data_IF_150782759068
#
_entry.id   IF_150782759068
#
_cell.length_a   1.000
_cell.length_b   1.000
_cell.length_c   1.000
_cell.angle_alpha   90.00
_cell.angle_beta   90.00
_cell.angle_gamma   90.00
#
_symmetry.space_group_name_H-M   'P 1'
#
loop_
_entity.id
_entity.type
_entity.pdbx_description
1 polymer ?
#
# COMPACT_ATOMS: atom_id res chain seq x y z
N UNK A 1 34.68 58.42 14.88
CA UNK A 1 35.29 57.99 14.40
C UNK A 1 35.42 56.66 15.51
N UNK A 2 34.49 55.87 15.32
CA UNK A 2 34.21 54.04 15.83
C UNK A 2 33.20 53.59 15.20
N UNK A 3 34.19 52.47 14.55
CA UNK A 3 33.09 51.33 13.84
C UNK A 3 32.02 50.93 13.35
N UNK A 4 32.18 50.85 11.47
CA UNK A 4 31.62 50.36 10.60
C UNK A 4 32.71 49.19 9.88
N UNK A 5 32.81 47.91 10.73
CA UNK A 5 33.58 47.02 10.06
C UNK A 5 32.63 45.90 10.48
N UNK A 6 31.18 45.69 10.99
CA UNK A 6 30.81 44.15 11.14
C UNK A 6 29.49 44.05 9.76
N UNK A 7 28.94 45.30 9.50
CA UNK A 7 28.10 44.90 8.35
C UNK A 7 28.80 44.40 7.17
N UNK A 8 29.39 43.75 6.87
CA UNK A 8 29.40 42.78 5.46
C UNK A 8 30.05 41.44 5.95
N UNK A 9 29.45 40.97 7.09
CA UNK A 9 29.67 38.65 6.74
C UNK A 9 28.18 38.10 6.77
N UNK A 10 27.23 38.34 6.43
CA UNK A 10 26.22 38.17 5.98
C UNK A 10 25.40 37.27 4.52
N UNK A 11 26.35 38.24 3.26
CA UNK A 11 26.15 37.83 2.12
C UNK A 11 26.50 36.98 1.36
N UNK A 12 26.68 35.53 2.06
CA UNK A 12 27.47 34.63 1.57
C UNK A 12 26.74 33.09 1.99
N UNK A 13 25.55 33.10 2.41
CA UNK A 13 25.33 31.81 2.86
C UNK A 13 23.64 30.95 2.47
N UNK A 14 23.19 32.13 1.13
CA UNK A 14 21.65 31.75 0.89
C UNK A 14 21.71 31.69 -0.29
N UNK A 15 22.77 30.74 -1.52
CA UNK A 15 22.24 30.30 -2.75
C UNK A 15 21.84 29.04 -2.61
N UNK A 16 20.52 28.67 -3.15
CA UNK A 16 20.35 27.58 -3.32
C UNK A 16 21.13 26.64 -4.01
N UNK A 17 21.32 25.42 -3.63
CA UNK A 17 22.35 24.31 -4.38
C UNK A 17 21.93 24.48 -5.57
N UNK A 18 22.59 23.76 -6.68
CA UNK A 18 23.13 23.64 -7.83
C UNK A 18 21.85 22.76 -8.10
N UNK A 19 21.58 21.77 -7.40
CA UNK A 19 20.52 20.69 -7.18
C UNK A 19 19.26 21.42 -6.73
N UNK A 20 19.03 22.13 -6.29
CA UNK A 20 17.60 22.92 -5.73
C UNK A 20 17.52 24.10 -7.04
N UNK A 21 18.47 24.76 -7.27
CA UNK A 21 18.26 25.47 -8.36
C UNK A 21 17.66 24.32 -10.49
N UNK A 22 18.12 23.52 -10.05
CA UNK A 22 17.64 22.61 -11.29
C UNK A 22 16.63 21.61 -10.85
N UNK A 23 16.05 21.60 -9.53
CA UNK A 23 14.79 21.13 -9.55
C UNK A 23 13.85 22.12 -9.53
N UNK A 24 13.95 23.45 -9.29
CA UNK A 24 13.22 24.68 -9.09
C UNK A 24 12.95 24.91 -10.78
N UNK A 25 13.97 24.84 -11.78
CA UNK A 25 14.11 24.86 -12.88
C UNK A 25 13.23 23.28 -13.48
N UNK A 26 13.40 22.34 -12.92
CA UNK A 26 12.64 21.61 -13.85
C UNK A 26 11.15 21.20 -12.87
N UNK A 27 10.66 21.96 -12.19
CA UNK A 27 9.58 22.00 -11.72
C UNK A 27 8.57 22.85 -11.97
N UNK A 28 9.16 24.18 -12.33
CA UNK A 28 9.05 25.49 -13.24
C UNK A 28 8.65 25.41 -14.94
N UNK A 29 9.46 24.35 -15.33
CA UNK A 29 9.74 23.90 -17.03
C UNK A 29 8.31 22.54 -16.97
N UNK A 30 8.33 21.95 -16.17
CA UNK A 30 7.15 21.28 -15.73
C UNK A 30 5.87 21.85 -15.29
N UNK A 31 5.87 23.00 -14.79
CA UNK A 31 4.76 23.72 -14.42
C UNK A 31 4.10 24.32 -15.91
N UNK A 32 5.21 24.49 -17.26
CA UNK A 32 5.38 25.73 -18.19
C UNK A 32 4.89 24.57 -19.62
N UNK A 33 4.63 23.32 -19.10
CA UNK A 33 4.27 22.22 -20.22
C UNK A 33 3.07 21.76 -20.24
N UNK A 34 2.15 22.33 -21.02
CA UNK A 34 0.88 22.05 -21.56
C UNK A 34 0.31 21.22 -20.30
N UNK A 35 -0.03 21.17 -19.49
CA UNK A 35 -0.18 19.88 -18.29
C UNK A 35 -1.95 19.63 -18.27
N UNK A 36 -2.77 20.77 -18.70
CA UNK A 36 -4.14 20.51 -18.66
C UNK A 36 -4.68 19.22 -19.67
N UNK A 37 -4.16 18.99 -20.71
CA UNK A 37 -4.42 17.71 -21.71
C UNK A 37 -3.68 16.46 -21.01
N UNK A 38 -2.60 17.00 -20.05
CA UNK A 38 -2.53 15.31 -19.18
C UNK A 38 -3.44 15.22 -17.63
N UNK A 39 -3.69 16.25 -16.99
CA UNK A 39 -3.99 16.36 -16.04
C UNK A 39 -5.72 15.97 -16.45
N UNK A 40 -6.07 16.12 -17.26
CA UNK A 40 -7.93 15.58 -17.48
C UNK A 40 -7.78 14.39 -18.09
N UNK A 41 -6.79 13.31 -18.64
CA UNK A 41 -6.85 12.43 -18.84
C UNK A 41 -6.08 11.29 -17.99
N UNK A 42 -5.72 12.13 -16.71
CA UNK A 42 -5.20 11.00 -15.56
C UNK A 42 -6.13 10.97 -14.52
N UNK A 43 -6.15 11.93 -13.93
CA UNK A 43 -7.14 11.78 -12.42
C UNK A 43 -8.53 11.56 -12.07
N UNK A 44 -8.59 11.00 -13.15
CA UNK A 44 -10.09 10.47 -13.51
C UNK A 44 -10.54 9.22 -12.64
N UNK A 45 -9.21 8.44 -12.49
CA UNK A 45 -9.79 7.12 -11.26
C UNK A 45 -8.97 7.13 -9.86
N UNK A 46 -7.95 8.05 -9.78
CA UNK A 46 -7.53 7.93 -8.32
C UNK A 46 -7.96 8.81 -7.26
N UNK A 47 -8.78 9.66 -7.34
CA UNK A 47 -9.70 10.68 -6.84
C UNK A 47 -10.44 11.37 -7.43
N UNK A 48 -11.60 11.77 -5.63
CA UNK A 48 -12.91 12.02 -6.52
C UNK A 48 -13.16 13.21 -7.26
N UNK A 49 -13.86 12.68 -8.06
CA UNK A 49 -13.62 14.46 -9.71
C UNK A 49 -13.32 15.58 -9.28
N UNK A 50 -14.05 16.20 -7.93
CA UNK A 50 -14.62 17.81 -7.49
C UNK A 50 -13.41 18.22 -6.83
N UNK A 51 -12.57 17.87 -6.30
CA UNK A 51 -11.87 18.19 -5.27
C UNK A 51 -10.64 18.55 -5.53
N UNK A 52 -9.83 17.63 -6.16
CA UNK A 52 -8.34 17.64 -6.83
C UNK A 52 -8.03 18.53 -7.58
N UNK A 53 -9.21 18.35 -9.03
CA UNK A 53 -8.95 19.13 -10.14
C UNK A 53 -9.19 20.75 -9.78
N UNK A 54 -10.39 21.05 -9.00
CA UNK A 54 -10.58 22.21 -8.43
C UNK A 54 -9.33 23.04 -7.88
N UNK A 55 -8.26 22.37 -6.90
CA UNK A 55 -7.54 22.90 -6.29
C UNK A 55 -6.30 22.68 -6.52
N UNK A 56 -6.10 22.14 -8.22
CA UNK A 56 -4.42 21.74 -8.77
C UNK A 56 -4.84 22.99 -9.76
N UNK A 57 -6.13 23.49 -10.38
CA UNK A 57 -6.46 24.39 -11.59
C UNK A 57 -5.68 25.73 -11.30
N UNK A 58 -6.63 26.11 -9.35
CA UNK A 58 -6.29 27.75 -8.81
C UNK A 58 -4.87 27.37 -7.87
N UNK A 59 -4.39 26.32 -7.82
CA UNK A 59 -2.84 26.39 -7.42
C UNK A 59 -1.69 26.77 -8.73
N UNK A 60 -1.93 25.86 -9.81
CA UNK A 60 -1.06 26.16 -11.18
C UNK A 60 -1.60 28.18 -11.64
N UNK A 61 -3.08 28.45 -11.42
CA UNK A 61 -3.00 29.66 -12.21
C UNK A 61 -2.65 30.88 -11.22
N UNK A 62 -2.01 30.13 -9.61
CA UNK A 62 -2.02 31.06 -8.64
C UNK A 62 0.20 31.50 -8.73
N UNK A 63 0.29 30.01 -8.80
CA UNK A 63 2.11 30.08 -9.26
C UNK A 63 2.82 30.74 -10.06
N UNK A 64 2.23 31.04 -11.37
CA UNK A 64 2.31 30.62 -12.71
C UNK A 64 3.24 32.60 -12.61
N UNK A 65 2.52 33.53 -12.08
CA UNK A 65 2.68 35.12 -12.32
C UNK A 65 2.94 36.43 -11.04
N UNK A 66 2.93 35.53 -9.87
CA UNK A 66 3.08 36.71 -9.11
C UNK A 66 2.89 36.11 -7.67
N UNK A 67 4.04 34.58 -7.58
CA UNK A 67 4.20 34.31 -6.20
C UNK A 67 5.61 34.58 -5.96
N UNK A 68 5.82 34.90 -4.42
CA UNK A 68 7.55 35.08 -3.14
C UNK A 68 6.91 33.34 -3.61
N UNK A 69 8.87 33.31 -3.24
CA UNK A 69 9.09 31.87 -2.31
C UNK A 69 8.48 31.76 -1.29
N UNK A 70 8.51 32.32 -0.15
CA UNK A 70 7.32 32.21 0.66
C UNK A 70 5.53 31.50 0.36
N UNK A 71 5.39 32.44 -0.90
CA UNK A 71 4.03 31.71 -1.27
C UNK A 71 3.97 30.60 -1.84
N UNK A 72 4.95 30.34 -2.32
CA UNK A 72 4.94 29.06 -3.31
C UNK A 72 5.76 27.98 -2.32
N UNK A 73 6.45 27.96 -1.18
CA UNK A 73 6.53 26.67 -0.07
C UNK A 73 5.49 27.24 0.96
N UNK A 74 4.76 27.73 1.06
CA UNK A 74 3.22 27.50 2.06
C UNK A 74 2.12 26.57 1.10
N UNK A 75 2.50 27.27 -0.75
CA UNK A 75 1.80 25.89 -1.02
C UNK A 75 1.98 24.59 -1.35
N UNK A 76 3.00 24.34 -1.42
CA UNK A 76 4.21 22.74 -1.59
C UNK A 76 3.55 22.22 -0.33
N UNK A 77 3.82 23.33 0.78
CA UNK A 77 3.43 22.46 2.32
C UNK A 77 2.05 22.15 2.41
N UNK A 78 1.17 22.97 2.01
CA UNK A 78 -0.63 22.86 1.71
C UNK A 78 -1.03 21.64 1.50
N UNK A 79 -0.38 21.18 0.18
CA UNK A 79 -0.64 20.37 -1.42
C UNK A 79 0.62 19.15 -1.40
N UNK A 80 1.51 19.45 -0.36
CA UNK A 80 2.28 18.45 -0.49
C UNK A 80 2.10 16.73 -1.13
N UNK A 81 0.87 16.19 -0.55
CA UNK A 81 0.85 15.28 -1.18
C UNK A 81 0.62 15.28 -2.96
N UNK A 82 -1.01 15.83 -3.28
CA UNK A 82 -1.18 15.96 -4.23
C UNK A 82 0.30 16.77 -5.50
N UNK A 83 1.09 17.54 -5.07
CA UNK A 83 2.36 18.14 -5.23
C UNK A 83 3.26 16.13 -5.98
N UNK A 84 3.85 15.55 -4.60
CA UNK A 84 4.29 14.62 -4.99
C UNK A 84 3.85 13.01 -5.24
N UNK A 85 2.53 12.89 -5.52
CA UNK A 85 1.92 12.04 -6.52
C UNK A 85 1.38 12.61 -7.97
N UNK A 86 1.89 14.14 -8.19
CA UNK A 86 1.96 14.35 -9.76
C UNK A 86 2.98 13.91 -10.48
N UNK A 87 4.30 13.62 -9.64
CA UNK A 87 5.69 12.79 -9.94
C UNK A 87 5.37 11.22 -10.08
N UNK A 88 4.25 10.53 -9.69
CA UNK A 88 3.91 9.13 -9.93
C UNK A 88 3.02 9.32 -11.39
N UNK A 89 3.11 10.15 -12.17
CA UNK A 89 2.26 9.87 -13.06
C UNK A 89 3.22 9.76 -14.41
N UNK A 90 3.23 9.34 -15.70
CA UNK A 90 3.82 9.47 -16.42
C UNK A 90 4.26 10.45 -17.50
N UNK A 91 5.31 11.43 -17.61
CA UNK A 91 6.71 10.59 -17.47
C UNK A 91 7.71 10.67 -16.69
N UNK A 92 7.32 11.17 -15.18
CA UNK A 92 7.74 11.59 -13.86
C UNK A 92 8.47 10.88 -13.36
N UNK A 93 8.03 9.57 -13.11
CA UNK A 93 8.49 8.97 -11.92
C UNK A 93 9.64 8.50 -11.73
N UNK A 94 10.59 8.89 -12.73
CA UNK A 94 12.08 8.66 -12.21
C UNK A 94 12.68 9.91 -11.63
N UNK A 95 11.64 10.82 -11.39
CA UNK A 95 11.55 11.95 -10.40
C UNK A 95 11.28 12.35 -9.42
N UNK A 96 10.35 10.63 -9.03
CA UNK A 96 9.30 10.54 -7.96
C UNK A 96 10.24 10.52 -6.45
N UNK A 97 11.61 9.65 -6.58
CA UNK A 97 12.24 9.15 -5.45
C UNK A 97 12.55 10.49 -4.77
N UNK A 98 13.49 11.26 -5.75
CA UNK A 98 14.27 12.65 -5.71
C UNK A 98 13.40 13.25 -5.07
N UNK A 99 12.18 13.98 -5.39
CA UNK A 99 11.45 14.68 -5.11
C UNK A 99 11.08 14.03 -3.32
N UNK A 100 10.35 13.10 -3.60
CA UNK A 100 10.15 12.52 -2.10
C UNK A 100 10.98 12.71 -1.35
N UNK A 101 12.63 12.70 -1.26
CA UNK A 101 13.97 12.35 -0.43
C UNK A 101 13.97 13.91 -0.31
N UNK A 102 13.72 15.19 -0.99
CA UNK A 102 13.50 16.70 -0.73
C UNK A 102 12.20 16.80 0.22
N UNK A 103 10.96 16.19 -0.05
CA UNK A 103 10.10 16.69 0.59
C UNK A 103 9.72 15.85 2.40
N UNK A 104 10.82 15.02 2.96
CA UNK A 104 11.01 14.73 3.99
C UNK A 104 12.13 15.29 4.69
N UNK A 105 12.82 15.44 3.74
CA UNK A 105 14.36 16.36 4.15
C UNK A 105 14.22 17.75 4.81
N UNK A 106 13.29 18.51 3.53
CA UNK A 106 13.38 19.88 3.66
C UNK A 106 12.08 20.37 4.35
N UNK A 107 10.92 19.48 4.23
CA UNK A 107 9.37 20.14 4.09
C UNK A 107 8.64 19.31 5.06
N UNK A 108 8.95 18.54 5.67
CA UNK A 108 8.47 17.66 6.72
C UNK A 108 7.24 17.34 6.42
N UNK A 109 7.52 16.35 5.72
CA UNK A 109 6.25 15.51 4.96
C UNK A 109 5.40 14.88 6.58
N UNK A 110 3.90 14.98 6.10
CA UNK A 110 3.02 14.41 7.43
C UNK A 110 3.23 13.00 7.64
N UNK A 111 2.60 12.11 8.01
CA UNK A 111 2.49 10.88 8.73
C UNK A 111 1.52 10.32 8.03
N UNK A 112 0.26 11.34 7.88
CA UNK A 112 -0.72 10.34 7.03
C UNK A 112 -0.76 10.96 5.52
N UNK A 113 0.50 11.85 5.14
CA UNK A 113 0.63 11.89 3.73
C UNK A 113 1.66 11.03 3.48
N UNK A 114 2.73 10.92 4.15
CA UNK A 114 3.55 9.49 3.82
C UNK A 114 2.41 7.88 3.44
N UNK A 115 1.54 8.15 4.49
CA UNK A 115 0.44 6.46 4.06
C UNK A 115 -0.51 6.57 2.81
N UNK A 116 -0.62 7.81 2.45
CA UNK A 116 -1.81 7.72 1.27
C UNK A 116 -0.30 7.79 0.24
N UNK A 117 0.46 8.65 0.30
CA UNK A 117 1.59 7.98 -1.07
C UNK A 117 1.97 6.40 -0.84
N UNK A 118 2.18 5.93 -0.23
CA UNK A 118 2.61 4.40 0.15
C UNK A 118 1.41 3.89 -0.69
N UNK A 119 0.13 4.37 0.49
CA UNK A 119 -0.97 3.23 -0.64
C UNK A 119 -0.90 3.56 -2.11
N UNK A 120 -1.62 5.07 -2.78
CA UNK A 120 -1.10 4.94 -4.02
C UNK A 120 0.20 4.65 -5.14
N UNK A 121 1.64 4.24 -4.32
CA UNK A 121 2.13 3.43 -5.23
C UNK A 121 2.12 1.72 -5.16
N UNK A 122 1.08 1.07 -3.88
CA UNK A 122 1.05 0.02 -4.17
C UNK A 122 -0.63 0.06 -5.00
N UNK A 123 -1.39 1.00 -5.25
CA UNK A 123 -2.61 0.47 -5.74
C UNK A 123 -2.37 0.98 -7.45
N UNK A 124 -1.20 1.34 -7.63
CA UNK A 124 -1.36 1.55 -9.46
C UNK A 124 0.03 0.29 -9.57
N UNK A 125 0.29 -1.00 -8.68
CA UNK A 125 1.14 -1.49 -9.06
C UNK A 125 0.53 -2.24 -10.21
N UNK A 126 -0.59 -2.47 -10.69
CA UNK A 126 -1.22 -2.95 -11.77
C UNK A 126 -1.34 -1.93 -13.01
N UNK A 127 -0.99 -0.69 -13.03
CA UNK A 127 -0.70 -0.36 -14.22
C UNK A 127 0.24 -0.35 -15.14
N UNK A 128 -0.09 -0.17 -16.47
CA UNK A 128 0.33 -0.27 -17.31
C UNK A 128 1.05 0.92 -17.92
N UNK A 129 2.58 0.85 -18.02
CA UNK A 129 3.20 1.76 -18.29
C UNK A 129 4.65 2.31 -17.33
N UNK A 130 4.65 1.83 -16.24
CA UNK A 130 5.91 2.11 -15.82
C UNK A 130 6.31 0.55 -14.35
N UNK A 131 7.37 0.84 -13.90
CA UNK A 131 7.48 -0.45 -12.86
C UNK A 131 7.63 0.29 -11.06
N UNK A 132 5.93 0.02 -10.74
CA UNK A 132 5.74 0.69 -9.66
C UNK A 132 6.21 -0.03 -8.34
N UNK A 133 6.73 -1.87 -8.60
CA UNK A 133 7.07 -2.16 -8.20
C UNK A 133 8.47 -1.67 -7.49
N UNK A 134 9.78 -1.53 -8.60
CA UNK A 134 10.80 -0.89 -8.46
C UNK A 134 10.30 0.32 -7.84
N UNK A 135 9.73 1.46 -8.28
CA UNK A 135 9.35 2.46 -7.61
C UNK A 135 9.05 2.20 -6.34
N UNK A 136 7.90 1.73 -5.56
CA UNK A 136 7.93 1.30 -4.07
C UNK A 136 8.68 0.89 -3.38
N UNK A 137 9.50 -0.24 -4.14
CA UNK A 137 11.24 -0.19 -3.23
C UNK A 137 11.95 0.34 -2.66
N UNK A 138 12.11 1.44 -3.97
CA UNK A 138 12.64 2.51 -3.76
C UNK A 138 12.39 3.58 -3.07
N UNK A 139 10.94 3.83 -3.07
CA UNK A 139 10.49 4.44 -2.01
C UNK A 139 10.38 4.49 -0.78
N UNK A 140 9.85 2.79 -0.47
CA UNK A 140 10.01 2.34 1.29
C UNK A 140 11.66 2.37 1.30
N UNK A 141 13.16 1.78 1.07
CA UNK A 141 13.99 1.60 1.07
C UNK A 141 14.64 3.54 1.38
N UNK A 142 14.16 4.59 0.59
CA UNK A 142 14.80 5.57 0.71
C UNK A 142 13.97 6.79 1.79
N UNK A 143 12.80 6.01 2.59
CA UNK A 143 11.99 6.26 3.46
C UNK A 143 12.81 6.21 5.07
N UNK A 144 12.65 7.82 5.33
CA UNK A 144 13.20 8.03 6.86
C UNK A 144 12.77 6.74 7.69
N UNK A 145 12.96 6.27 8.75
CA UNK A 145 12.92 5.21 9.53
C UNK A 145 11.34 5.48 10.40
N UNK A 146 11.34 6.92 10.51
CA UNK A 146 10.19 7.20 11.42
C UNK A 146 8.64 7.02 10.69
N UNK A 147 8.86 6.97 9.51
CA UNK A 147 7.68 6.85 8.84
C UNK A 147 7.53 5.35 8.57
N UNK A 148 8.28 4.90 8.07
CA UNK A 148 8.22 3.39 8.58
C UNK A 148 7.53 3.02 9.65
N UNK A 149 8.01 3.20 10.85
CA UNK A 149 7.68 2.76 11.90
C UNK A 149 6.10 2.88 12.24
N UNK A 150 5.87 4.54 11.74
CA UNK A 150 4.29 4.72 11.58
C UNK A 150 3.40 4.16 11.21
N UNK A 151 4.04 4.18 9.46
CA UNK A 151 3.05 2.97 9.05
C UNK A 151 2.84 1.90 9.79
N UNK A 152 4.10 0.91 10.31
CA UNK A 152 3.18 -0.32 10.67
C UNK A 152 2.85 -0.06 12.26
N UNK A 153 2.59 1.25 12.60
CA UNK A 153 2.15 1.27 14.11
C UNK A 153 0.45 1.38 13.64
N UNK A 154 0.27 2.20 12.49
CA UNK A 154 -1.19 2.36 12.49
C UNK A 154 -2.06 1.20 11.41
N UNK A 155 -1.25 0.51 11.11
CA UNK A 155 -1.39 -1.00 10.50
C UNK A 155 -1.99 -2.12 11.12
N UNK A 156 -1.16 -1.70 12.36
CA UNK A 156 -1.63 -2.61 14.00
C UNK A 156 -3.34 -2.02 14.44
N UNK A 157 -3.27 -0.88 13.99
CA UNK A 157 -4.90 -0.84 14.60
C UNK A 157 -6.51 -0.70 13.23
N UNK A 158 -5.73 -0.88 12.09
CA UNK A 158 -6.82 -0.66 11.14
C UNK A 158 -6.35 -2.16 9.99
N UNK A 159 -7.80 -2.08 9.34
CA UNK A 159 -7.53 -2.84 7.74
C UNK A 159 -6.51 -2.12 7.26
N UNK A 160 -5.39 -2.92 6.69
CA UNK A 160 -4.24 -2.06 6.25
C UNK A 160 -3.60 -2.64 5.13
N UNK A 161 -2.92 -1.19 4.85
CA UNK A 161 -1.97 -2.06 2.71
C UNK A 161 -1.40 -2.98 3.11
N UNK A 162 -0.63 -3.10 4.36
CA UNK A 162 0.01 -4.58 4.39
C UNK A 162 -1.19 -5.72 3.47
N UNK A 163 -1.61 -5.70 3.97
CA UNK A 163 -2.84 -7.14 3.46
C UNK A 163 -2.94 -6.64 1.68
N UNK A 164 -3.13 -5.61 1.19
CA UNK A 164 -2.70 -5.28 -0.23
C UNK A 164 -1.63 -5.28 -0.37
N UNK A 165 -0.64 -5.19 0.48
CA UNK A 165 0.95 -5.47 -0.48
C UNK A 165 0.74 -7.32 -0.11
N UNK A 166 0.28 -8.11 0.56
CA UNK A 166 0.07 -9.46 0.27
C UNK A 166 -0.68 -9.67 -0.95
N UNK A 167 -1.67 -9.25 -1.05
CA UNK A 167 -2.39 -9.20 -2.50
C UNK A 167 -1.71 -9.46 -3.41
N UNK A 168 -0.45 -8.58 -3.80
CA UNK A 168 -0.14 -8.39 -4.71
C UNK A 168 0.95 -9.89 -5.01
N UNK A 169 1.53 -10.73 -3.68
CA UNK A 169 1.80 -11.96 -3.68
C UNK A 169 3.16 -12.15 -4.41
N UNK A 170 4.49 -10.54 -4.53
CA UNK A 170 5.33 -10.80 -4.28
C UNK A 170 6.51 -10.72 -3.55
N UNK A 171 6.87 -11.74 -3.55
CA UNK A 171 7.94 -12.46 -2.05
C UNK A 171 9.06 -11.56 -1.99
N UNK A 172 9.88 -10.78 -3.21
CA UNK A 172 10.75 -9.51 -2.89
C UNK A 172 10.75 -8.32 -2.33
N UNK A 173 9.67 -7.90 -2.55
CA UNK A 173 8.94 -6.88 -2.06
C UNK A 173 8.09 -6.61 -0.98
N UNK A 174 7.86 -8.06 -0.51
CA UNK A 174 7.20 -7.81 1.43
C UNK A 174 8.69 -8.68 2.00
N UNK A 175 9.67 -8.63 1.42
CA UNK A 175 11.08 -9.16 1.97
C UNK A 175 11.86 -7.91 2.17
N UNK A 176 11.74 -7.12 0.92
CA UNK A 176 12.20 -5.37 0.98
C UNK A 176 11.66 -4.99 2.26
N UNK A 177 10.26 -4.66 2.09
CA UNK A 177 9.50 -4.19 2.84
C UNK A 177 9.88 -4.54 4.54
N UNK A 178 9.71 -5.89 5.15
CA UNK A 178 10.46 -6.32 6.43
C UNK A 178 11.74 -6.49 6.82
N UNK A 179 12.29 -6.58 5.81
CA UNK A 179 14.27 -6.31 6.18
C UNK A 179 14.37 -5.15 6.49
N UNK A 180 13.51 -3.86 6.24
CA UNK A 180 13.81 -2.45 6.53
C UNK A 180 12.71 -1.81 7.85
N UNK A 181 12.31 -3.19 8.35
CA UNK A 181 11.53 -2.68 9.72
C UNK A 181 12.20 -2.93 10.77
N UNK A 182 12.34 -2.61 11.75
CA UNK A 182 12.61 -3.45 13.34
C UNK A 182 12.26 -4.08 13.87
N UNK A 183 13.13 -5.17 14.44
CA UNK A 183 12.61 -6.70 15.42
C UNK A 183 11.38 -6.07 15.97
N UNK A 184 11.61 -5.13 16.54
CA UNK A 184 10.27 -4.83 17.99
C UNK A 184 8.93 -4.88 16.79
N UNK A 185 9.20 -4.13 15.51
CA UNK A 185 7.81 -3.12 15.25
C UNK A 185 7.21 -4.66 14.13
N UNK A 186 8.10 -5.86 13.58
CA UNK A 186 8.12 -7.19 12.90
C UNK A 186 7.21 -7.92 13.76
N UNK A 187 8.23 -7.97 14.96
CA UNK A 187 7.29 -8.94 15.92
C UNK A 187 5.78 -8.52 16.31
N UNK A 188 6.08 -6.89 16.45
CA UNK A 188 4.50 -6.20 16.90
C UNK A 188 3.53 -6.18 15.64
N UNK A 189 3.62 -6.04 14.46
CA UNK A 189 2.91 -6.65 13.61
C UNK A 189 2.51 -7.78 13.23
N UNK A 190 3.56 -9.03 13.24
CA UNK A 190 2.88 -10.26 13.17
C UNK A 190 1.90 -10.64 14.52
N UNK A 191 2.26 -10.49 15.62
CA UNK A 191 1.37 -10.24 16.77
C UNK A 191 -0.46 -9.74 17.04
N UNK A 192 -0.58 -8.41 15.57
CA UNK A 192 -1.48 -7.80 15.58
C UNK A 192 -2.64 -8.36 14.77
N UNK A 193 -3.69 -8.01 15.26
CA UNK A 193 -5.09 -9.08 14.13
C UNK A 193 -4.80 -8.57 12.53
N UNK A 194 -3.73 -7.62 11.71
CA UNK A 194 -3.86 -7.42 10.09
C UNK A 194 -2.62 -8.83 10.26
N UNK A 195 -1.69 -9.18 11.22
CA UNK A 195 -0.40 -10.26 10.52
C UNK A 195 -1.13 -11.57 11.04
N UNK A 196 -2.07 -11.73 11.96
CA UNK A 196 -2.47 -12.82 11.61
C UNK A 196 -3.52 -12.96 10.84
N UNK A 197 -4.57 -12.09 9.81
CA UNK A 197 -5.14 -11.91 8.98
C UNK A 197 -4.88 -12.38 7.54
N UNK A 198 -3.12 -11.99 7.54
CA UNK A 198 -2.43 -12.06 6.68
C UNK A 198 -1.88 -13.70 6.71
N UNK A 199 -1.54 -13.76 7.62
CA UNK A 199 -1.08 -15.60 7.45
C UNK A 199 -2.18 -16.21 7.73
N UNK A 200 -3.72 -16.21 8.08
CA UNK A 200 -4.98 -16.45 7.44
C UNK A 200 -5.04 -16.47 5.49
N UNK A 201 -5.16 -15.92 5.32
CA UNK A 201 -5.07 -15.65 3.81
C UNK A 201 -4.58 -16.27 3.18
N UNK A 202 -2.77 -16.16 3.09
CA UNK A 202 -1.66 -17.20 2.46
C UNK A 202 -1.83 -18.78 3.06
N UNK A 203 -2.27 -19.06 4.05
CA UNK A 203 -3.02 -20.31 4.06
C UNK A 203 -4.07 -20.88 2.81
N UNK A 204 -4.86 -20.02 3.42
CA UNK A 204 -6.26 -19.97 2.62
C UNK A 204 -5.70 -20.52 0.99
N UNK A 205 -5.29 -19.43 0.66
CA UNK A 205 -5.00 -19.45 -0.69
C UNK A 205 -3.76 -20.63 -1.24
N UNK A 206 -3.09 -21.24 -0.06
CA UNK A 206 -1.65 -22.17 -0.45
C UNK A 206 -0.74 -21.62 -0.79
N UNK A 207 -0.48 -19.97 -0.42
CA UNK A 207 0.89 -19.45 -0.56
C UNK A 207 1.90 -19.55 0.61
N UNK A 208 2.04 -20.87 0.62
CA UNK A 208 3.02 -21.71 1.49
C UNK A 208 4.72 -20.73 1.75
N UNK A 209 5.06 -20.56 0.39
CA UNK A 209 6.40 -19.89 0.04
C UNK A 209 6.31 -18.58 0.68
N UNK A 210 5.14 -17.75 0.69
CA UNK A 210 5.03 -16.41 0.86
C UNK A 210 5.12 -15.76 2.77
N UNK A 211 3.95 -17.15 2.87
CA UNK A 211 4.12 -17.65 4.33
C UNK A 211 5.25 -17.71 4.86
N UNK A 212 6.16 -18.54 4.46
CA UNK A 212 7.50 -18.92 5.05
C UNK A 212 8.26 -17.43 4.62
N UNK A 213 8.27 -16.92 3.94
CA UNK A 213 8.98 -15.48 3.74
C UNK A 213 8.52 -14.77 4.37
N UNK A 214 7.43 -14.26 4.87
CA UNK A 214 6.62 -13.62 5.85
C UNK A 214 6.92 -14.13 7.47
N UNK A 215 7.21 -14.98 7.79
CA UNK A 215 7.27 -15.23 9.12
C UNK A 215 8.61 -15.18 9.55
N UNK A 216 9.31 -16.00 8.15
CA UNK A 216 11.10 -15.89 8.65
C UNK A 216 11.59 -14.59 8.23
N UNK A 217 11.20 -13.40 7.78
CA UNK A 217 11.59 -12.12 7.75
C UNK A 217 11.13 -10.97 8.74
N UNK A 218 10.23 -11.68 9.69
CA UNK A 218 9.58 -11.30 11.30
C UNK A 218 10.53 -11.73 12.25
N UNK A 219 11.52 -12.63 12.09
CA UNK A 219 12.29 -13.28 12.67
C UNK A 219 11.89 -13.33 14.75
N UNK A 220 10.72 -14.03 14.46
CA UNK A 220 10.52 -13.88 15.81
C UNK A 220 11.29 -14.80 17.17
N UNK A 221 10.81 -14.30 18.03
CA UNK A 221 11.70 -14.76 19.33
C UNK A 221 10.78 -16.42 19.60
N UNK A 222 11.27 -17.03 20.04
CA UNK A 222 10.83 -18.44 20.81
C UNK A 222 9.34 -18.14 21.31
N UNK A 223 9.58 -17.16 22.49
CA UNK A 223 8.35 -16.94 23.22
C UNK A 223 7.22 -16.17 22.25
N UNK A 224 7.59 -15.48 21.34
CA UNK A 224 6.67 -14.30 20.20
C UNK A 224 6.25 -15.41 19.02
N UNK A 225 6.66 -16.75 19.14
CA UNK A 225 5.91 -17.65 18.51
C UNK A 225 5.03 -18.36 19.38
N UNK A 226 5.27 -18.92 20.64
CA UNK A 226 4.13 -19.47 21.51
C UNK A 226 3.06 -18.51 21.83
N UNK A 227 2.92 -17.17 21.78
CA UNK A 227 2.29 -16.39 21.91
C UNK A 227 1.39 -16.14 20.57
N UNK A 228 1.71 -16.21 19.67
CA UNK A 228 1.13 -16.00 18.08
C UNK A 228 0.35 -17.29 17.92
N UNK A 229 1.05 -18.26 18.17
CA UNK A 229 0.52 -19.28 18.22
C UNK A 229 -1.12 -19.53 18.68
N UNK A 230 -0.67 -19.12 20.08
CA UNK A 230 -2.57 -18.58 21.21
C UNK A 230 -3.21 -17.79 20.77
N UNK A 231 -2.48 -16.83 19.95
CA UNK A 231 -3.63 -15.68 19.49
C UNK A 231 -3.86 -15.98 18.24
N UNK A 232 -3.42 -16.74 17.16
CA UNK A 232 -3.85 -17.72 16.22
C UNK A 232 -4.96 -18.38 16.53
N UNK A 233 -5.10 -19.51 17.42
CA UNK A 233 -5.91 -20.29 17.78
C UNK A 233 -7.06 -19.89 18.73
N UNK A 234 -7.07 -18.31 19.32
CA UNK A 234 -7.64 -18.08 19.89
C UNK A 234 -8.80 -17.09 18.59
N UNK A 235 -8.43 -16.64 17.76
CA UNK A 235 -8.73 -15.68 16.53
C UNK A 235 -10.02 -16.75 15.62
N UNK A 236 -8.96 -17.72 15.48
CA UNK A 236 -9.59 -18.49 14.76
C UNK A 236 -11.13 -18.76 14.65
N UNK A 237 -11.63 -19.05 15.90
CA UNK A 237 -12.83 -18.95 16.80
C UNK A 237 -13.36 -17.77 16.44
N UNK A 238 -13.10 -16.73 16.47
CA UNK A 238 -13.85 -15.44 15.91
C UNK A 238 -13.98 -15.15 14.16
N UNK A 239 -13.55 -15.91 13.81
CA UNK A 239 -13.32 -15.46 12.04
C UNK A 239 -13.91 -16.56 11.51
N UNK A 240 -13.80 -18.01 12.38
CA UNK A 240 -14.38 -19.17 11.50
C UNK A 240 -15.65 -19.88 12.78
N UNK A 241 -16.42 -20.37 11.95
CA UNK A 241 -17.49 -20.96 12.10
C UNK A 241 -16.72 -22.32 12.52
N UNK A 242 -16.92 -23.53 13.45
CA UNK A 242 -16.66 -24.52 13.65
C UNK A 242 -16.46 -25.56 13.12
N UNK A 243 -17.43 -25.52 11.93
CA UNK A 243 -17.94 -26.29 10.81
C UNK A 243 -16.88 -25.60 9.23
N UNK A 244 -16.62 -24.70 9.00
CA UNK A 244 -15.10 -23.81 8.54
C UNK A 244 -13.66 -24.19 8.90
N UNK A 245 -13.52 -24.30 10.14
CA UNK A 245 -12.38 -24.47 11.05
C UNK A 245 -12.67 -26.32 10.23
N UNK A 246 -13.43 -27.19 10.37
CA UNK A 246 -13.14 -28.67 10.13
C UNK A 246 -12.99 -28.70 8.89
N UNK A 247 -13.74 -28.19 7.97
CA UNK A 247 -14.11 -28.23 6.46
C UNK A 247 -11.88 -28.15 6.28
N UNK A 248 -11.25 -27.27 7.07
CA UNK A 248 -9.97 -26.95 6.89
C UNK A 248 -9.04 -27.26 7.72
N UNK A 249 -9.04 -28.33 8.26
CA UNK A 249 -8.10 -28.97 9.57
C UNK A 249 -6.55 -29.67 9.17
N UNK A 250 -6.85 -29.83 7.51
CA UNK A 250 -5.69 -30.02 7.51
C UNK A 250 -4.79 -29.05 7.01
N UNK A 251 -5.38 -28.13 6.49
CA UNK A 251 -4.43 -26.52 6.83
C UNK A 251 -4.05 -26.18 7.53
N UNK A 252 -4.82 -26.12 8.45
CA UNK A 252 -4.33 -25.90 10.25
C UNK A 252 -3.60 -26.45 10.49
N UNK A 253 -3.55 -27.80 10.44
CA UNK A 253 -2.74 -29.09 10.95
C UNK A 253 -1.46 -28.70 10.89
N UNK A 254 -1.19 -28.60 8.91
CA UNK A 254 0.17 -28.19 8.25
C UNK A 254 0.74 -26.97 8.52
N UNK A 255 -0.03 -26.03 9.27
CA UNK A 255 0.37 -24.54 9.71
C UNK A 255 0.69 -24.37 10.79
N UNK A 256 0.50 -25.57 11.63
CA UNK A 256 0.71 -26.16 13.45
C UNK A 256 2.25 -26.95 13.43
N UNK A 257 2.64 -27.63 12.39
CA UNK A 257 3.42 -28.52 12.05
C UNK A 257 4.59 -27.43 11.16
N UNK A 258 4.03 -26.53 10.91
CA UNK A 258 5.20 -25.85 10.53
C UNK A 258 5.62 -24.38 11.31
N UNK A 259 4.90 -24.26 12.27
CA UNK A 259 5.61 -23.56 13.35
C UNK A 259 6.05 -24.14 14.43
N UNK A 260 5.43 -25.74 14.73
CA UNK A 260 6.67 -26.49 15.43
C UNK A 260 7.94 -26.24 14.94
N UNK A 261 8.13 -26.68 13.73
CA UNK A 261 9.65 -26.67 12.98
C UNK A 261 10.18 -25.48 12.98
N UNK A 262 9.69 -24.02 13.22
CA UNK A 262 9.80 -22.69 12.99
C UNK A 262 11.04 -22.67 14.92
N UNK A 263 9.91 -23.02 15.39
CA UNK A 263 10.47 -22.77 17.26
C UNK A 263 11.92 -24.02 17.16
N UNK A 264 11.83 -24.62 16.65
CA UNK A 264 13.27 -25.80 16.73
C UNK A 264 14.15 -25.52 16.23
N UNK A 265 14.22 -24.03 15.86
CA UNK A 265 15.55 -23.28 14.80
C UNK A 265 15.98 -24.32 13.57
N UNK A 266 15.05 -24.92 12.96
CA UNK A 266 15.65 -25.67 11.97
C UNK A 266 14.68 -24.29 10.38
N UNK A 267 14.23 -23.38 10.82
CA UNK A 267 13.22 -22.33 10.12
C UNK A 267 14.41 -22.18 8.56
N UNK A 268 15.84 -21.72 8.78
CA UNK A 268 16.63 -21.86 8.07
C UNK A 268 16.83 -23.28 6.96
N UNK A 269 16.93 -24.10 7.23
CA UNK A 269 17.60 -25.59 6.76
C UNK A 269 15.64 -25.60 5.51
N UNK A 270 14.66 -25.57 6.34
CA UNK A 270 13.49 -26.09 5.62
C UNK A 270 13.32 -24.78 4.34
N UNK A 271 13.53 -23.61 4.14
CA UNK A 271 13.18 -22.77 3.56
C UNK A 271 13.61 -23.38 2.16
N UNK A 272 14.84 -24.24 1.86
CA UNK A 272 16.07 -24.74 1.20
C UNK A 272 15.20 -26.03 0.76
N UNK A 273 14.64 -26.67 1.88
CA UNK A 273 13.68 -28.05 1.22
C UNK A 273 12.11 -28.07 0.56
N UNK A 274 11.67 -26.64 1.19
CA UNK A 274 10.17 -26.17 0.76
C UNK A 274 10.91 -25.89 -0.66
N UNK A 275 11.77 -25.23 -0.54
CA UNK A 275 12.06 -24.67 -2.18
C UNK A 275 12.38 -25.75 -3.02
N UNK A 276 12.90 -26.21 -3.01
CA UNK A 276 13.30 -27.44 -3.60
C UNK A 276 12.14 -28.55 -3.80
N UNK A 277 11.41 -28.69 -3.12
CA UNK A 277 10.24 -29.79 -3.51
C UNK A 277 9.34 -28.56 -4.31
N UNK A 278 9.08 -27.21 -3.94
CA UNK A 278 8.35 -26.23 -4.82
C UNK A 278 8.97 -26.38 -6.01
N UNK A 279 10.27 -26.22 -5.98
CA UNK A 279 10.88 -25.87 -7.60
C UNK A 279 10.38 -27.34 -8.35
N UNK A 280 9.96 -28.33 -7.96
CA UNK A 280 10.19 -29.37 -8.10
C UNK A 280 8.50 -29.44 -8.39
N UNK A 281 7.98 -28.88 -8.16
CA UNK A 281 6.05 -29.74 -8.36
C UNK A 281 6.23 -28.23 -9.31
N UNK A 282 6.80 -26.74 -9.48
CA UNK A 282 6.26 -26.07 -10.49
C UNK A 282 7.17 -26.21 -11.91
N UNK A 283 8.15 -27.12 -11.93
CA UNK A 283 8.31 -27.98 -13.01
C UNK A 283 7.76 -28.94 -13.34
N UNK A 284 6.94 -29.50 -12.26
CA UNK A 284 5.63 -30.09 -13.11
C UNK A 284 4.30 -29.89 -13.37
N UNK A 285 4.45 -28.98 -12.86
CA UNK A 285 3.08 -27.91 -13.54
C UNK A 285 2.88 -26.97 -14.61
N UNK A 286 4.36 -27.13 -15.29
CA UNK A 286 4.46 -25.92 -16.43
C UNK A 286 4.36 -27.66 -17.73
N UNK A 287 2.96 -28.21 -17.88
CA UNK A 287 2.48 -28.92 -19.44
C UNK A 287 3.26 -28.22 -20.27
N UNK A 288 4.01 -29.00 -21.55
CA UNK A 288 4.86 -28.75 -22.12
C UNK A 288 2.95 -28.09 -23.14
N UNK A 289 3.44 -26.90 -23.28
CA UNK A 289 2.69 -25.92 -24.31
C UNK A 289 2.58 -26.67 -25.74
N UNK A 290 1.29 -27.22 -25.99
CA UNK A 290 1.14 -28.24 -26.63
C UNK A 290 1.41 -27.79 -28.25
N UNK A 291 2.64 -28.24 -28.57
CA UNK A 291 3.12 -27.86 -30.33
C UNK A 291 1.89 -27.90 -31.49
N UNK A 292 0.79 -27.03 -31.41
CA UNK A 292 0.18 -27.20 -32.73
C UNK A 292 0.95 -27.18 -33.66
N UNK A 293 1.45 -28.40 -34.04
CA UNK A 293 2.29 -28.44 -35.25
C UNK A 293 1.14 -29.23 -36.24
N UNK A 294 0.84 -27.90 -37.18
CA UNK A 294 -0.02 -28.64 -38.43
C UNK A 294 -1.67 -28.95 -38.61
N UNK A 295 -2.56 -27.64 -39.09
CA UNK A 295 -3.65 -28.22 -39.85
C UNK A 295 -3.00 -27.45 -41.03
N UNK A 296 -3.08 -28.26 -42.29
CA UNK A 296 -3.12 -27.91 -43.86
C UNK A 296 -4.15 -27.09 -44.40
N UNK A 297 -3.21 -25.79 -44.86
CA UNK A 297 -4.92 -24.70 -45.74
C UNK A 297 -5.28 -25.79 -46.69
N UNK A 298 -6.47 -25.47 -46.49
CA UNK A 298 -7.57 -26.17 -47.53
C UNK A 298 -8.20 -24.65 -48.37
N UNK A 299 -7.96 -24.16 -48.98
CA UNK A 299 -8.67 -23.15 -50.17
C UNK A 299 -9.85 -24.37 -50.84
N UNK A 300 -10.98 -23.92 -50.55
CA UNK A 300 -11.70 -23.31 -51.61
C UNK A 300 -13.18 -23.29 -50.99
N UNK A 301 -13.34 -22.17 -51.86
CA UNK A 301 -14.91 -22.05 -52.41
C UNK A 301 -15.74 -20.61 -51.67
N UNK A 302 -15.52 -19.91 -52.20
CA UNK A 302 -16.42 -18.40 -52.01
C UNK A 302 -17.88 -18.96 -52.96
N UNK A 303 -18.79 -18.78 -52.11
CA UNK A 303 -20.08 -18.90 -52.46
C UNK A 303 -20.92 -17.49 -51.09
N UNK A 304 -21.59 -16.24 -52.59
CA UNK A 304 -22.11 -15.89 -52.32
C UNK A 304 -23.71 -15.96 -51.59
N UNK A 305 -23.94 -15.66 -49.84
CA UNK A 305 -25.00 -15.70 -50.08
C UNK A 305 -25.34 -14.01 -48.99
N UNK A 306 -26.68 -13.94 -49.71
CA UNK A 306 -27.32 -13.02 -49.66
C UNK A 306 -27.84 -12.43 -47.80
N UNK A 307 -27.60 -11.22 -47.88
CA UNK A 307 -27.66 -10.21 -46.63
C UNK A 307 -29.45 -10.03 -46.88
N UNK A 308 -30.00 -10.61 -45.56
CA UNK A 308 -31.66 -10.05 -45.35
C UNK A 308 -30.99 -9.22 -44.17
N UNK A 309 -31.65 -7.53 -44.20
CA UNK A 309 -32.41 -6.71 -43.46
C UNK A 309 -33.02 -7.19 -42.24
N UNK A 310 -32.30 -6.51 -40.75
CA UNK A 310 -33.19 -6.79 -39.92
C UNK A 310 -33.08 -5.33 -39.16
N UNK A 311 -33.88 -4.51 -39.23
CA UNK A 311 -34.56 -3.69 -38.32
C UNK A 311 -34.93 -3.89 -37.06
N UNK A 312 -34.58 -3.51 -36.11
CA UNK A 312 -35.82 -3.04 -35.05
C UNK A 312 -34.82 -3.32 -33.69
N UNK A 313 -34.37 -2.00 -32.80
CA UNK A 313 -35.34 -1.28 -32.24
C UNK A 313 -35.62 -2.07 -30.25
N UNK A 314 -34.50 -1.73 -29.54
CA UNK A 314 -34.15 -2.26 -28.38
C UNK A 314 -34.98 -0.74 -27.52
N UNK A 315 -36.15 -0.61 -26.82
CA UNK A 315 -36.37 -0.02 -26.22
C UNK A 315 -35.44 0.52 -24.66
N UNK A 316 -35.35 1.30 -24.38
CA UNK A 316 -34.60 1.25 -22.89
C UNK A 316 -35.54 1.80 -21.56
N UNK A 317 -35.95 0.63 -21.05
CA UNK A 317 -36.74 0.97 -19.71
C UNK A 317 -35.75 0.80 -18.90
N UNK A 318 -35.69 2.11 -18.24
CA UNK A 318 -34.77 2.55 -17.25
C UNK A 318 -36.25 2.16 -15.81
N UNK A 319 -35.95 1.07 -15.17
CA UNK A 319 -36.74 0.67 -13.94
C UNK A 319 -35.89 0.95 -12.72
N UNK A 320 -35.60 2.42 -12.24
CA UNK A 320 -35.79 2.41 -11.15
C UNK A 320 -36.44 2.12 -9.56
N UNK A 321 -35.48 1.03 -9.29
CA UNK A 321 -35.83 0.34 -8.10
C UNK A 321 -34.84 0.61 -6.56
N UNK A 322 -36.30 1.83 -6.18
CA UNK A 322 -35.45 2.47 -4.65
C UNK A 322 -35.15 1.11 -4.15
N UNK A 323 -34.31 0.58 -3.50
CA UNK A 323 -33.90 -0.35 -2.44
C UNK A 323 -33.94 0.61 -0.91
N UNK A 324 -35.16 0.50 -0.13
CA UNK A 324 -35.09 0.88 1.31
C UNK A 324 -33.46 0.30 1.77
N UNK A 325 -33.24 1.71 2.73
CA UNK A 325 -32.14 1.17 3.38
C UNK A 325 -32.66 0.64 5.01
N UNK A 326 -32.18 -0.77 5.63
CA UNK A 326 -32.55 -1.05 6.97
C UNK A 326 -32.13 -0.20 8.26
N UNK A 327 -32.87 0.28 8.86
CA UNK A 327 -33.07 1.37 10.06
C UNK A 327 -32.18 0.37 11.52
N UNK A 328 -31.09 0.24 11.33
CA UNK A 328 -30.23 -0.10 12.60
C UNK A 328 -30.74 0.48 13.93
N UNK A 329 -31.89 0.24 14.51
CA UNK A 329 -31.87 0.41 15.72
C UNK A 329 -30.51 0.54 16.55
N UNK A 330 -30.38 1.22 17.19
CA UNK A 330 -29.54 1.49 18.48
C UNK A 330 -29.84 1.03 19.76
N UNK A 331 -29.42 0.14 20.53
CA UNK A 331 -29.98 -0.39 21.67
C UNK A 331 -29.10 0.59 22.51
N UNK A 332 -29.81 1.20 23.39
CA UNK A 332 -28.59 2.33 24.23
C UNK A 332 -28.84 1.35 25.41
N UNK A 333 -27.70 0.60 25.82
CA UNK A 333 -27.40 -0.25 27.37
C UNK A 333 -27.40 1.29 28.49
N UNK A 334 -28.03 1.76 28.81
CA UNK A 334 -28.32 1.77 30.39
C UNK A 334 -26.98 1.26 31.36
N UNK A 335 -26.03 2.04 31.35
CA UNK A 335 -25.17 1.07 32.99
C UNK A 335 -25.58 2.17 33.94
N UNK A 336 -26.09 1.61 34.87
CA UNK A 336 -26.53 1.86 36.85
C UNK A 336 -25.01 2.55 37.14
N UNK A 337 -24.68 3.70 37.50
CA UNK A 337 -23.91 4.00 38.53
C UNK A 337 -24.26 3.31 39.67
N UNK A 338 -23.40 2.26 40.30
CA UNK A 338 -24.01 2.00 42.04
C UNK A 338 -22.63 2.92 42.74
N UNK A 339 -23.53 3.91 43.52
CA UNK A 339 -22.66 4.22 44.76
C UNK A 339 -21.80 3.43 45.56
N UNK A 340 -20.62 3.63 45.80
CA UNK A 340 -19.94 2.71 47.10
C UNK A 340 -20.41 4.10 48.42
N UNK A 341 -20.78 3.47 49.19
CA UNK A 341 -20.81 4.46 50.63
C UNK A 341 -19.85 4.11 50.97
N UNK A 342 -18.71 4.86 51.58
CA UNK A 342 -17.79 4.75 52.92
C UNK A 342 -17.89 4.86 54.39
N UNK A 343 -18.30 4.52 54.75
CA UNK A 343 -18.12 4.19 56.05
C UNK A 343 -17.18 5.08 57.07
N UNK A 344 -17.59 6.14 57.36
CA UNK A 344 -16.42 6.53 58.58
C UNK A 344 -16.82 5.61 59.90
N UNK A 345 -15.91 5.26 60.08
CA UNK A 345 -15.22 4.44 61.62
C UNK A 345 -15.00 5.92 62.64
N UNK A 346 -15.41 6.03 63.99
CA UNK A 346 -14.94 6.56 64.55
C UNK A 346 -14.80 5.73 65.70
N UNK A 347 -13.60 5.46 66.59
CA UNK A 347 -13.87 4.93 68.31
C UNK A 347 -12.27 4.44 68.05
N UNK A 348 -11.48 4.28 69.13
CA UNK A 348 -11.60 5.70 70.46
C UNK A 348 -9.87 5.61 70.58
#
# INVERSE_FOLDING_TARGET
MEDSSEEKQWKYSLLPSLQQAALRTVAVTLWNQNIRNVSARFLYPIFSKDDITSQWEVTVSLVQDKMTEEQQMFIIQKYTISVIAGFLVWPWQDLFIEMATYFWSSIKLRFCDYSRLFYLLVDNEDSTGYNYKKLLAGFWCQSPRKYKNYLINVQCEAEGFLTELFRIEDEEHIRVILKNVTSTNREKLLLSETGLDICIRLVNKQKWCLLDTFLCECKLSNEAIVKFRQLFQNNLGTWYTRKQIKLRDHDWNKFYEWLDAFEVGDGKKRSIEYEEIFNAKKLCCEEPAKNNKGVKKNTNKIKKTRIPNLRSRSTVTTRSGTRGIPTTRLIVKKTSKKKKKTSKGQGE
#
